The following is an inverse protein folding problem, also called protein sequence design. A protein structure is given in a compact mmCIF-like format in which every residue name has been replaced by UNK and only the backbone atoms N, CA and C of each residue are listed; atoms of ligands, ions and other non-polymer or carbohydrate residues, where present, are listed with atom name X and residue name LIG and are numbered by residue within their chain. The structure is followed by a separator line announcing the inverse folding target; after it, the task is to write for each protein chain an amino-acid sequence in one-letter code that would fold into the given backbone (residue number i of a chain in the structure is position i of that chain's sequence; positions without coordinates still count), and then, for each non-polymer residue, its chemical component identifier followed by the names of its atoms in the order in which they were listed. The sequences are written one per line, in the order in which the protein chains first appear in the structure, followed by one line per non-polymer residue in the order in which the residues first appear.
data_IF_132793873834
#
_entry.id   IF_132793873834
#
_cell.length_a   1.000
_cell.length_b   1.000
_cell.length_c   1.000
_cell.angle_alpha   90.00
_cell.angle_beta   90.00
_cell.angle_gamma   90.00
#
_symmetry.space_group_name_H-M   'P 1'
#
loop_
_entity.id
_entity.type
_entity.pdbx_description
1 polymer ?
#
# COMPACT_ATOMS: atom_id res chain seq x y z
N UNK A 1 6.68 21.08 26.53
CA UNK A 1 5.05 20.61 25.28
C UNK A 1 6.31 19.50 24.77
N UNK A 2 5.63 18.33 24.77
CA UNK A 2 5.95 17.38 23.71
C UNK A 2 5.62 18.10 22.43
N UNK A 3 6.07 18.17 21.20
CA UNK A 3 5.75 18.03 20.02
C UNK A 3 4.67 16.80 19.60
N UNK A 4 3.57 16.85 19.78
CA UNK A 4 2.49 15.75 19.04
C UNK A 4 2.89 15.94 17.16
N UNK A 5 3.49 15.18 16.85
CA UNK A 5 4.08 15.01 15.69
C UNK A 5 2.70 14.18 15.10
N UNK A 6 1.77 14.50 14.26
CA UNK A 6 0.93 13.91 14.06
C UNK A 6 1.15 12.69 13.57
N UNK A 7 0.19 11.89 14.08
CA UNK A 7 0.79 10.04 13.62
C UNK A 7 0.72 9.76 12.19
N UNK A 8 1.99 9.63 11.68
CA UNK A 8 2.42 9.96 10.18
C UNK A 8 1.14 8.88 9.91
N UNK A 9 0.55 9.27 8.82
CA UNK A 9 -0.70 8.74 7.59
C UNK A 9 -0.63 7.57 7.28
N UNK A 10 0.27 6.77 7.38
CA UNK A 10 0.88 5.56 6.54
C UNK A 10 1.87 4.97 7.67
N UNK A 11 1.85 4.82 8.97
CA UNK A 11 2.52 4.29 10.29
C UNK A 11 1.94 2.57 10.37
N UNK A 12 0.63 2.53 10.16
CA UNK A 12 -0.10 1.22 10.01
C UNK A 12 0.65 0.28 8.70
N UNK A 13 1.24 1.21 8.30
CA UNK A 13 2.12 0.05 6.37
C UNK A 13 2.96 -1.11 7.13
N UNK A 14 3.62 -0.45 8.05
CA UNK A 14 4.65 -1.58 8.83
C UNK A 14 4.51 -2.26 9.33
N UNK A 15 2.72 -2.76 9.60
CA UNK A 15 2.94 -3.64 10.45
C UNK A 15 1.67 -4.59 9.90
N UNK A 16 1.36 -4.11 8.51
CA UNK A 16 0.80 -5.12 7.57
C UNK A 16 1.35 -6.29 7.09
N UNK A 17 0.93 -7.44 6.96
CA UNK A 17 1.32 -9.05 6.53
C UNK A 17 0.70 -9.58 5.53
N UNK A 18 1.52 -10.36 4.54
CA UNK A 18 0.60 -10.90 3.64
C UNK A 18 -0.86 -11.82 4.02
N UNK A 19 -1.66 -11.34 3.26
CA UNK A 19 -2.85 -12.09 3.71
C UNK A 19 -4.05 -11.12 4.87
N UNK A 20 -3.73 -10.03 5.19
CA UNK A 20 -4.07 -9.07 5.67
C UNK A 20 -5.15 -8.18 4.78
N UNK A 21 -6.72 -7.79 5.39
CA UNK A 21 -7.45 -7.01 4.50
C UNK A 21 -6.94 -5.51 4.68
N UNK A 22 -7.10 -5.05 3.19
CA UNK A 22 -6.99 -3.87 3.27
C UNK A 22 -8.29 -3.73 2.33
N UNK A 23 -9.45 -2.78 3.03
CA UNK A 23 -10.60 -1.88 2.06
C UNK A 23 -10.26 -0.32 1.98
N UNK A 24 -10.16 -0.25 0.73
CA UNK A 24 -10.51 0.53 0.26
C UNK A 24 -12.25 1.36 -0.11
N UNK A 25 -12.45 2.53 0.15
CA UNK A 25 -13.73 3.06 -0.22
C UNK A 25 -13.52 3.88 -1.42
N UNK A 26 -14.36 3.97 -2.59
CA UNK A 26 -14.07 4.45 -3.73
C UNK A 26 -15.28 6.26 -3.32
N UNK A 27 -15.13 7.05 -4.36
CA UNK A 27 -15.78 8.25 -4.74
C UNK A 27 -17.66 7.90 -4.61
N UNK A 28 -18.02 6.86 -5.13
CA UNK A 28 -19.20 6.16 -4.78
C UNK A 28 -19.46 5.26 -3.59
N UNK A 29 -19.10 5.72 -2.38
CA UNK A 29 -19.01 5.01 -1.23
C UNK A 29 -19.04 3.35 -1.21
N UNK A 30 -18.28 2.84 -2.63
CA UNK A 30 -18.51 1.13 -2.62
C UNK A 30 -17.13 1.11 -2.13
N UNK A 31 -17.51 0.22 -1.20
CA UNK A 31 -16.19 -0.55 -0.51
C UNK A 31 -15.98 -1.78 -1.09
N UNK A 32 -14.25 -1.92 -1.87
CA UNK A 32 -13.33 -2.78 -2.23
C UNK A 32 -12.44 -3.41 -1.50
N UNK A 33 -12.82 -4.62 -1.41
CA UNK A 33 -11.41 -5.38 -0.42
C UNK A 33 -10.52 -5.77 -1.09
N UNK A 34 -8.97 -5.72 -0.82
CA UNK A 34 -7.80 -6.33 -1.51
C UNK A 34 -7.20 -7.07 -0.32
N UNK A 35 -6.83 -8.03 -0.51
CA UNK A 35 -5.97 -9.06 0.17
C UNK A 35 -4.44 -8.37 -0.05
N UNK A 36 -3.23 -8.33 1.12
CA UNK A 36 -1.66 -7.94 0.64
C UNK A 36 -1.22 -9.23 0.34
N UNK A 37 -0.61 -8.88 -0.64
CA UNK A 37 0.22 -9.84 -1.51
C UNK A 37 1.63 -10.12 -0.69
N UNK A 38 2.44 -9.04 -0.39
CA UNK A 38 3.80 -8.93 -0.95
C UNK A 38 4.01 -7.47 -0.18
N UNK A 39 5.36 -6.91 0.02
CA UNK A 39 5.89 -5.55 0.67
C UNK A 39 7.13 -5.36 -0.10
N UNK A 40 7.21 -4.39 -0.52
CA UNK A 40 8.96 -4.12 -1.08
C UNK A 40 9.38 -2.83 -0.43
N UNK A 41 10.80 -2.59 -0.44
CA UNK A 41 11.02 -1.23 -0.32
C UNK A 41 12.35 -1.10 -1.38
N UNK A 42 11.80 0.01 -2.13
CA UNK A 42 12.74 0.39 -3.71
C UNK A 42 12.98 1.59 -3.41
N UNK A 43 14.14 2.17 -4.07
CA UNK A 43 14.75 3.65 -4.08
C UNK A 43 13.20 3.90 -5.53
N UNK A 44 13.40 5.58 -4.99
CA UNK A 44 12.61 6.37 -5.93
C UNK A 44 12.65 6.66 -7.30
N UNK A 45 13.66 6.08 -7.88
CA UNK A 45 14.16 6.05 -9.17
C UNK A 45 13.91 4.48 -9.71
N UNK A 46 13.54 3.53 -9.14
CA UNK A 46 12.42 2.24 -9.83
C UNK A 46 11.39 2.37 -9.38
N UNK A 47 10.56 3.00 -9.03
CA UNK A 47 9.22 3.22 -8.58
C UNK A 47 8.10 3.48 -9.51
N UNK A 48 9.22 3.50 -11.20
CA UNK A 48 8.41 3.11 -12.02
C UNK A 48 7.84 1.52 -12.61
N UNK A 49 8.67 0.66 -11.89
CA UNK A 49 8.67 -0.88 -12.24
C UNK A 49 6.90 -1.55 -11.64
N UNK A 50 6.00 -0.39 -10.89
CA UNK A 50 5.47 -1.30 -9.43
C UNK A 50 3.86 -2.13 -10.38
N UNK A 51 3.48 -1.68 -11.65
CA UNK A 51 2.39 -2.30 -12.12
C UNK A 51 3.03 -3.08 -13.50
N UNK A 52 3.56 -3.57 -13.88
CA UNK A 52 4.45 -4.10 -15.11
C UNK A 52 4.08 -5.25 -15.04
N UNK A 53 3.71 -6.04 -13.98
CA UNK A 53 4.11 -7.49 -14.17
C UNK A 53 2.13 -7.88 -14.37
N UNK A 54 1.35 -7.17 -13.70
CA UNK A 54 -0.54 -7.46 -14.59
C UNK A 54 -0.90 -7.80 -16.01
N UNK A 55 0.32 -8.44 -16.55
CA UNK A 55 0.10 -9.15 -18.15
C UNK A 55 -1.27 -10.16 -18.10
N UNK A 56 -2.15 -9.80 -16.96
CA UNK A 56 -3.52 -10.42 -17.10
C UNK A 56 -4.88 -9.42 -16.32
N UNK A 57 -5.87 -8.55 -16.36
CA UNK A 57 -6.75 -8.28 -15.65
C UNK A 57 -6.99 -8.75 -14.08
N UNK A 58 -5.99 -8.31 -13.39
CA UNK A 58 -5.63 -8.33 -11.85
C UNK A 58 -6.16 -7.21 -11.28
N UNK A 59 -7.23 -6.72 -10.64
CA UNK A 59 -7.11 -5.68 -10.32
C UNK A 59 -6.76 -5.58 -8.82
N UNK A 60 -5.20 -4.83 -8.94
CA UNK A 60 -3.85 -4.74 -7.97
C UNK A 60 -4.23 -3.35 -7.12
N UNK A 61 -3.77 -3.12 -6.51
CA UNK A 61 -3.40 -2.02 -5.97
C UNK A 61 -2.08 -1.87 -5.37
N UNK A 62 -1.04 -0.72 -5.73
CA UNK A 62 0.05 -0.74 -4.84
C UNK A 62 -0.32 0.72 -3.90
N UNK A 63 -0.31 0.54 -2.48
CA UNK A 63 0.13 1.64 -1.78
C UNK A 63 1.31 1.96 -1.25
N UNK A 64 1.86 3.17 -1.63
CA UNK A 64 3.54 3.60 -1.46
C UNK A 64 3.48 4.81 -0.08
N UNK A 65 4.27 4.69 0.16
CA UNK A 65 5.12 5.61 1.36
C UNK A 65 6.59 5.96 1.32
N UNK A 66 6.57 6.78 1.68
CA UNK A 66 8.47 7.11 1.94
C UNK A 66 8.98 6.40 3.39
N UNK A 67 10.33 6.04 2.98
CA UNK A 67 10.86 5.20 3.83
C UNK A 67 12.26 5.18 4.40
N UNK A 68 12.95 5.27 5.52
CA UNK A 68 12.51 4.60 6.88
C UNK A 68 10.88 5.38 7.51
N UNK A 69 10.03 5.05 7.75
CA UNK A 69 9.01 5.45 8.56
C UNK A 69 9.30 6.38 9.38
N UNK A 70 10.41 6.53 10.35
CA UNK A 70 10.32 6.89 11.50
C UNK A 70 11.68 8.04 11.54
N UNK A 71 11.60 8.66 10.08
CA UNK A 71 12.58 9.73 9.26
C UNK A 71 12.13 11.20 9.81
N UNK A 72 12.82 11.84 10.78
CA UNK A 72 12.66 13.51 11.11
C UNK A 72 12.90 13.94 9.50
N UNK A 73 13.50 13.31 8.24
CA UNK A 73 13.81 14.21 6.94
C UNK A 73 12.87 13.50 6.04
N UNK A 74 11.50 14.28 5.80
CA UNK A 74 10.59 13.18 4.55
C UNK A 74 11.30 13.33 3.46
N UNK A 75 12.32 12.77 3.35
CA UNK A 75 12.77 13.23 2.14
C UNK A 75 13.52 11.86 1.82
N UNK A 76 13.65 10.91 2.51
CA UNK A 76 14.37 9.58 2.21
C UNK A 76 14.53 9.03 0.82
N UNK A 77 15.49 8.34 0.28
CA UNK A 77 15.50 7.96 -0.85
C UNK A 77 14.35 6.99 -1.64
N UNK A 78 14.13 5.75 -0.06
CA UNK A 78 13.26 4.77 -0.73
C UNK A 78 12.06 5.41 -0.52
N UNK A 79 10.88 4.05 -1.21
CA UNK A 79 9.58 4.17 -0.88
C UNK A 79 9.62 2.52 -0.61
N UNK A 80 8.16 2.65 0.65
CA UNK A 80 7.89 1.20 1.00
C UNK A 80 6.99 0.93 0.12
N UNK A 81 6.39 -0.02 -0.57
CA UNK A 81 5.37 -0.60 -1.23
C UNK A 81 4.78 -1.68 -0.51
N UNK A 82 3.12 -1.93 -0.70
CA UNK A 82 2.85 -2.48 -0.38
C UNK A 82 1.80 -3.37 -1.94
N UNK A 83 1.82 -4.22 -2.29
CA UNK A 83 0.87 -4.81 -2.65
C UNK A 83 -0.04 -5.55 -2.61
N UNK A 84 -1.57 -4.93 -3.02
CA UNK A 84 -2.55 -6.15 -2.87
C UNK A 84 -3.37 -6.16 -3.78
N UNK A 85 -4.73 -7.55 -3.80
CA UNK A 85 -4.79 -8.13 -4.90
C UNK A 85 -6.57 -7.82 -4.38
N UNK A 86 -7.65 -7.53 -5.45
CA UNK A 86 -9.04 -7.59 -5.14
C UNK A 86 -9.39 -8.78 -5.19
N UNK A 87 -9.93 -8.99 -3.62
CA UNK A 87 -10.90 -10.27 -3.01
C UNK A 87 -11.82 -10.01 -4.27
N UNK A 88 -11.90 -10.70 -5.17
CA UNK A 88 -13.33 -10.20 -6.26
C UNK A 88 -14.02 -11.58 -5.20
N UNK A 89 -15.41 -10.49 -4.77
CA UNK A 89 -16.66 -11.33 -4.27
C UNK A 89 -16.88 -12.14 -5.22
N UNK A 90 -16.63 -13.55 -4.93
CA UNK A 90 -17.23 -14.41 -5.89
C UNK A 90 -18.57 -14.91 -5.43
N UNK A 91 -19.73 -13.93 -6.29
CA UNK A 91 -20.85 -13.80 -7.34
C UNK A 91 -21.03 -15.35 -7.93
N UNK A 92 -21.12 -15.63 -6.71
CA UNK A 92 -22.15 -17.39 -7.32
C UNK A 92 -21.44 -17.97 -8.17
N UNK A 93 -21.24 -19.59 -8.09
CA UNK A 93 -22.12 -20.30 -8.86
C UNK A 93 -21.92 -21.47 -8.02
#
# INVERSE_FOLDING_TARGET
MPNEYPSAICSFLKDLRTGDLITVSDANDRTHSFQMTSAEIVHKNQSGFLLQQAGRQLSQIALVTYYPFDSMDFGGPMRYIVHAQLLNSKTGV
#
